data_IF_406204519692
#
_entry.id   IF_406204519692
#
_cell.length_a   1.000
_cell.length_b   1.000
_cell.length_c   1.000
_cell.angle_alpha   90.00
_cell.angle_beta   90.00
_cell.angle_gamma   90.00
#
_symmetry.space_group_name_H-M   'P 1'
#
loop_
_entity.id
_entity.type
_entity.pdbx_description
1 polymer ?
#
# COMPACT_ATOMS: atom_id res chain seq x y z
N UNK A 1 5.65 -5.09 -4.84
CA UNK A 1 6.37 -6.74 -5.12
C UNK A 1 5.91 -7.72 -5.08
N UNK A 2 5.67 -8.41 -5.73
CA UNK A 2 5.45 -9.98 -5.78
C UNK A 2 6.28 -11.29 -5.38
N UNK A 3 5.63 -12.23 -5.01
CA UNK A 3 6.27 -13.33 -4.82
C UNK A 3 7.96 -13.80 -5.34
N UNK A 4 7.65 -13.89 -6.70
CA UNK A 4 8.55 -13.93 -8.13
C UNK A 4 9.78 -13.43 -7.27
N UNK A 5 9.94 -12.05 -6.95
CA UNK A 5 11.03 -11.53 -6.55
C UNK A 5 11.75 -12.39 -4.96
N UNK A 6 11.06 -12.60 -4.07
CA UNK A 6 11.74 -13.03 -3.20
C UNK A 6 11.98 -14.43 -3.28
N UNK A 7 11.75 -15.25 -4.55
CA UNK A 7 12.13 -16.66 -4.97
C UNK A 7 13.68 -16.10 -5.71
N UNK A 8 13.66 -15.21 -6.68
CA UNK A 8 14.87 -15.17 -7.22
C UNK A 8 15.73 -14.27 -5.94
N UNK A 9 15.23 -13.91 -5.28
CA UNK A 9 16.61 -12.88 -3.97
C UNK A 9 16.83 -14.00 -3.01
N UNK A 10 16.53 -15.23 -2.63
CA UNK A 10 16.31 -16.29 -2.33
C UNK A 10 17.67 -16.75 -2.82
N UNK A 11 17.40 -17.30 -4.06
CA UNK A 11 18.49 -18.07 -5.16
C UNK A 11 19.58 -16.92 -4.87
N UNK A 12 19.23 -15.77 -5.36
CA UNK A 12 20.66 -15.19 -5.40
C UNK A 12 21.56 -15.42 -4.50
N UNK A 13 20.73 -15.17 -2.65
CA UNK A 13 21.63 -15.24 -1.57
C UNK A 13 21.67 -16.69 -0.50
N UNK A 14 21.46 -17.92 -1.78
CA UNK A 14 21.58 -18.92 -1.09
C UNK A 14 20.41 -19.12 0.19
N UNK A 15 19.23 -18.67 -0.10
CA UNK A 15 18.27 -18.65 1.14
C UNK A 15 17.45 -19.98 1.02
N UNK A 16 17.43 -20.93 2.03
CA UNK A 16 16.15 -21.88 1.56
C UNK A 16 14.24 -21.26 1.52
N UNK A 17 13.91 -21.50 0.44
CA UNK A 17 12.80 -21.05 0.38
C UNK A 17 11.40 -21.95 -0.07
N UNK A 18 11.86 -23.64 -0.73
CA UNK A 18 10.71 -24.30 -1.02
C UNK A 18 10.08 -24.73 0.57
N UNK A 19 9.08 -24.81 0.70
CA UNK A 19 7.90 -25.09 1.41
C UNK A 19 7.66 -23.98 2.86
N UNK A 20 8.71 -23.05 2.96
CA UNK A 20 8.39 -21.62 3.31
C UNK A 20 7.33 -20.53 3.10
N UNK A 21 6.84 -19.92 4.03
CA UNK A 21 5.72 -19.03 4.11
C UNK A 21 6.92 -17.45 3.37
N UNK A 22 6.13 -16.79 2.68
CA UNK A 22 6.58 -15.67 2.19
C UNK A 22 7.47 -14.54 3.13
N UNK A 23 6.41 -14.42 4.09
CA UNK A 23 7.08 -13.51 4.96
C UNK A 23 8.56 -14.25 6.00
N UNK A 24 8.40 -15.51 6.32
CA UNK A 24 9.83 -15.90 6.42
C UNK A 24 10.79 -16.25 5.36
N UNK A 25 10.85 -16.48 4.39
CA UNK A 25 11.64 -16.02 3.45
C UNK A 25 11.87 -14.86 3.10
N UNK A 26 11.40 -13.57 3.34
CA UNK A 26 11.41 -12.35 2.86
C UNK A 26 12.61 -12.17 4.25
N UNK A 27 11.63 -12.47 5.51
CA UNK A 27 12.65 -12.34 6.90
C UNK A 27 14.45 -12.94 6.70
N UNK A 28 14.21 -14.53 6.09
CA UNK A 28 15.81 -14.51 5.99
C UNK A 28 16.64 -13.81 5.16
N UNK A 29 16.28 -13.49 4.07
CA UNK A 29 16.69 -12.44 3.05
C UNK A 29 17.05 -11.32 3.34
N UNK A 30 16.30 -10.46 4.43
CA UNK A 30 16.87 -9.43 5.06
C UNK A 30 17.94 -9.85 6.36
N UNK A 31 17.48 -10.66 6.57
CA UNK A 31 19.16 -10.87 7.71
C UNK A 31 20.15 -11.28 6.75
N UNK A 32 20.41 -11.94 5.83
CA UNK A 32 21.36 -12.05 4.61
C UNK A 32 22.14 -10.90 4.16
N UNK A 33 21.12 -9.85 3.76
CA UNK A 33 21.20 -8.39 3.45
C UNK A 33 22.01 -7.79 4.35
N UNK A 34 21.83 -7.92 5.82
CA UNK A 34 22.32 -7.39 7.37
C UNK A 34 21.41 -6.19 7.38
N UNK A 35 19.99 -6.37 7.07
CA UNK A 35 18.78 -5.98 7.52
C UNK A 35 17.77 -6.45 8.56
N UNK A 36 16.95 -5.63 9.61
CA UNK A 36 16.21 -5.78 10.35
C UNK A 36 15.04 -7.08 9.56
N UNK A 37 15.03 -8.05 10.75
CA UNK A 37 14.07 -9.25 10.45
C UNK A 37 12.33 -8.92 10.31
N UNK A 38 12.29 -7.24 10.00
CA UNK A 38 10.79 -6.87 10.33
C UNK A 38 9.51 -7.23 9.18
N UNK A 39 10.44 -8.29 8.08
CA UNK A 39 9.42 -7.81 6.92
C UNK A 39 7.66 -8.43 7.81
N UNK A 40 7.01 -8.13 7.40
CA UNK A 40 5.64 -8.53 7.80
C UNK A 40 5.10 -8.10 9.20
N UNK A 41 5.54 -7.26 10.06
CA UNK A 41 5.53 -6.96 11.12
C UNK A 41 4.28 -5.98 11.84
N UNK A 42 3.69 -5.60 10.68
CA UNK A 42 2.88 -4.27 10.87
C UNK A 42 3.29 -2.52 11.13
N UNK A 43 4.95 -3.10 10.99
CA UNK A 43 5.68 -1.35 11.13
C UNK A 43 4.86 -0.50 10.15
N UNK A 44 4.74 0.85 10.09
CA UNK A 44 4.25 1.64 9.90
C UNK A 44 5.36 2.75 9.55
N UNK A 45 6.35 3.01 9.81
CA UNK A 45 7.67 3.53 9.52
C UNK A 45 9.07 2.75 9.68
N UNK A 46 10.21 2.69 8.52
CA UNK A 46 10.85 2.01 8.34
C UNK A 46 12.58 2.71 7.88
N UNK A 47 13.27 2.97 8.94
CA UNK A 47 14.40 3.47 8.43
C UNK A 47 15.91 3.47 7.51
N UNK A 48 15.18 1.58 6.88
CA UNK A 48 16.24 0.80 6.18
C UNK A 48 15.89 1.11 4.79
N UNK A 49 16.36 2.62 3.93
CA UNK A 49 16.09 3.04 3.19
C UNK A 49 16.89 2.15 1.93
N UNK A 50 17.47 1.20 2.48
CA UNK A 50 18.12 0.26 1.29
C UNK A 50 17.08 -1.55 1.31
N UNK A 51 16.51 -1.37 2.21
CA UNK A 51 16.06 -2.61 1.62
C UNK A 51 15.12 -2.63 0.96
N UNK A 52 15.37 -3.82 0.21
CA UNK A 52 14.47 -4.34 -1.23
C UNK A 52 12.74 -4.04 -0.97
N UNK A 53 12.38 -4.60 0.39
CA UNK A 53 11.16 -4.84 0.81
C UNK A 53 10.85 -3.44 1.24
N UNK A 54 11.53 -2.06 1.61
CA UNK A 54 10.89 -1.30 1.91
C UNK A 54 9.43 -0.93 1.61
N UNK A 55 9.78 -0.53 -0.01
CA UNK A 55 8.00 -0.10 -0.52
C UNK A 55 6.87 -0.87 -0.39
N UNK A 56 7.32 -2.35 -0.01
CA UNK A 56 6.23 -3.34 -0.25
C UNK A 56 5.64 -3.12 1.05
N UNK A 57 6.16 -3.45 2.42
CA UNK A 57 6.02 -2.93 3.87
C UNK A 57 5.15 -1.44 3.76
N UNK A 58 5.98 -0.57 3.57
CA UNK A 58 5.05 1.18 3.39
C UNK A 58 3.91 1.32 2.66
N UNK A 59 3.83 0.76 1.70
CA UNK A 59 3.01 0.58 0.65
C UNK A 59 1.68 0.12 1.27
N UNK A 60 2.06 -1.10 1.92
CA UNK A 60 0.79 -1.75 2.74
C UNK A 60 0.51 -0.96 3.98
N UNK A 61 1.44 -0.79 5.08
CA UNK A 61 0.58 0.36 5.72
C UNK A 61 0.15 1.48 5.15
N UNK A 62 0.56 1.96 4.29
CA UNK A 62 -0.51 3.17 3.99
C UNK A 62 -1.52 3.01 3.31
N UNK A 63 -1.84 1.85 2.36
CA UNK A 63 -3.12 1.05 1.66
C UNK A 63 -4.01 0.91 3.12
N UNK A 64 -3.43 0.30 4.38
CA UNK A 64 -4.26 0.10 5.65
C UNK A 64 -5.00 1.28 6.06
N UNK A 65 -4.11 2.11 6.29
CA UNK A 65 -4.60 3.45 6.81
C UNK A 65 -5.36 4.25 5.89
N UNK A 66 -5.28 4.37 4.96
CA UNK A 66 -6.64 4.76 4.06
C UNK A 66 -7.75 4.60 4.04
N UNK A 67 -7.52 2.51 4.30
CA UNK A 67 -8.84 2.53 4.06
C UNK A 67 -9.61 2.53 5.67
N UNK A 68 -9.03 2.55 6.32
CA UNK A 68 -9.26 3.21 7.74
C UNK A 68 -9.89 4.69 7.43
N UNK A 69 -9.30 5.34 6.74
CA UNK A 69 -9.79 6.77 6.43
C UNK A 69 -11.09 6.44 5.60
N UNK A 70 -11.20 5.83 4.68
CA UNK A 70 -11.81 5.81 3.47
C UNK A 70 -11.51 6.50 2.80
N UNK A 71 -9.79 6.79 2.30
CA UNK A 71 -9.60 7.52 1.00
C UNK A 71 -9.29 6.42 0.10
N UNK A 72 -10.05 6.26 -1.16
CA UNK A 72 -9.32 5.91 -2.12
C UNK A 72 -7.72 6.24 -2.66
N UNK A 73 -7.43 4.59 -2.40
CA UNK A 73 -6.10 5.00 -3.01
C UNK A 73 -5.54 4.42 -4.14
N UNK A 74 -6.15 4.08 -5.04
CA UNK A 74 -6.51 3.74 -6.62
C UNK A 74 -6.84 5.14 -7.45
N UNK A 75 -6.00 5.16 -8.80
CA UNK A 75 -7.09 6.49 -9.04
C UNK A 75 -8.31 6.41 -9.92
N UNK A 76 -8.45 5.51 -10.41
CA UNK A 76 -9.89 5.31 -10.82
C UNK A 76 -10.72 5.62 -9.81
N UNK A 77 -10.61 5.16 -8.83
CA UNK A 77 -11.72 5.56 -7.59
C UNK A 77 -11.50 7.05 -7.08
N UNK A 78 -10.26 7.34 -7.16
CA UNK A 78 -9.88 8.80 -6.96
C UNK A 78 -10.75 9.63 -8.07
N UNK A 79 -10.97 9.29 -9.24
CA UNK A 79 -11.49 10.18 -10.30
C UNK A 79 -12.68 10.24 -10.53
N UNK A 80 -13.27 8.59 -9.88
CA UNK A 80 -14.73 8.57 -9.28
C UNK A 80 -15.65 9.28 -8.71
N UNK A 81 -14.75 9.31 -7.45
CA UNK A 81 -15.00 10.26 -6.24
C UNK A 81 -15.38 11.78 -6.48
N UNK A 82 -13.89 12.13 -7.53
CA UNK A 82 -14.06 13.55 -7.77
C UNK A 82 -15.14 14.04 -8.94
N UNK A 83 -15.54 12.89 -9.66
CA UNK A 83 -16.81 13.31 -10.21
C UNK A 83 -18.44 13.12 -9.28
N UNK A 84 -18.15 12.73 -8.58
CA UNK A 84 -19.21 12.28 -7.44
C UNK A 84 -19.40 13.71 -6.95
N UNK A 85 -18.49 14.05 -6.34
CA UNK A 85 -18.18 14.86 -5.42
C UNK A 85 -18.79 16.21 -6.27
N UNK A 86 -18.46 16.42 -7.71
CA UNK A 86 -18.64 17.78 -8.34
C UNK A 86 -19.98 17.93 -8.98
N UNK A 87 -20.20 16.56 -8.44
CA UNK A 87 -22.39 16.68 -9.29
C UNK A 87 -22.83 16.59 -7.83
N UNK A 88 -22.29 15.86 -7.03
CA UNK A 88 -23.24 16.35 -5.44
C UNK A 88 -23.09 17.80 -5.24
N UNK A 89 -21.75 18.78 -5.32
CA UNK A 89 -22.15 20.45 -5.46
C UNK A 89 -22.89 20.93 -6.16
N UNK A 90 -23.23 20.38 -7.81
CA UNK A 90 -23.53 21.15 -8.31
C UNK A 90 -24.99 20.94 -7.86
N UNK A 91 -25.67 19.76 -7.67
CA UNK A 91 -26.73 19.66 -7.01
C UNK A 91 -27.15 20.26 -6.19
N UNK A 92 -26.32 20.53 -4.87
CA UNK A 92 -26.71 21.52 -4.12
C UNK A 92 -26.58 22.74 -4.15
N UNK A 93 -26.21 23.65 -5.31
CA UNK A 93 -26.33 24.87 -6.11
C UNK A 93 -27.94 24.55 -6.92
N UNK A 94 -27.98 23.78 -7.34
CA UNK A 94 -29.43 23.60 -8.31
C UNK A 94 -30.54 24.29 -6.79
N UNK A 95 -30.55 22.98 -5.63
CA UNK A 95 -31.51 23.36 -4.93
C UNK A 95 -31.19 24.62 -4.26
N UNK A 96 -30.08 24.80 -3.93
CA UNK A 96 -30.56 26.34 -3.49
C UNK A 96 -30.84 27.44 -4.68
N UNK A 97 -30.15 27.35 -5.59
CA UNK A 97 -31.42 28.71 -6.95
C UNK A 97 -32.87 28.20 -6.52
N UNK A 98 -33.23 27.29 -6.33
CA UNK A 98 -34.73 27.11 -6.15
C UNK A 98 -35.76 27.63 -5.02
N UNK A 99 -34.70 26.93 -4.08
CA UNK A 99 -35.34 27.64 -2.77
C UNK A 99 -35.02 29.51 -2.84
N UNK A 100 -34.36 30.12 -3.89
CA UNK A 100 -34.30 31.19 -3.99
C UNK A 100 -35.29 31.55 -4.77
N UNK A 101 -36.30 30.76 -5.87
CA UNK A 101 -36.97 31.79 -6.38
C UNK A 101 -36.00 32.12 -8.17
N UNK A 102 -34.76 32.01 -8.56
CA UNK A 102 -34.57 32.14 -9.27
C UNK A 102 -33.98 31.34 -10.28
#
# INVERSE_FOLDING_TARGET
MTEQLARTKAEELGVPHAGRSLSEVVRAIQQREGFETCFDTGRSLCAQEACCWRESCLGRALARHALELGVPIDEAAAREARTRRAALRFDRRLRRLEQLGV
#
